data_IF_945106921742
#
_entry.id   IF_945106921742
#
_cell.length_a   1.000
_cell.length_b   1.000
_cell.length_c   1.000
_cell.angle_alpha   90.00
_cell.angle_beta   90.00
_cell.angle_gamma   90.00
#
_symmetry.space_group_name_H-M   'P 1'
#
loop_
_entity.id
_entity.type
_entity.pdbx_description
1 polymer ?
#
# COMPACT_ATOMS: atom_id res chain seq x y z
N UNK A 1 5.98 -26.38 -35.95
CA UNK A 1 4.78 -25.43 -35.30
C UNK A 1 5.05 -25.60 -33.12
N UNK A 2 5.15 -24.17 -32.99
CA UNK A 2 5.32 -24.11 -31.62
C UNK A 2 4.11 -24.09 -30.85
N UNK A 3 3.68 -24.67 -29.86
CA UNK A 3 2.97 -24.96 -29.26
C UNK A 3 3.01 -23.71 -28.29
N UNK A 4 2.19 -22.84 -28.26
CA UNK A 4 2.62 -21.34 -27.26
C UNK A 4 1.82 -22.09 -26.26
N UNK A 5 2.23 -22.28 -25.13
CA UNK A 5 1.94 -22.92 -24.11
C UNK A 5 1.00 -21.63 -23.96
N UNK A 6 -0.55 -21.78 -23.31
CA UNK A 6 -1.53 -20.91 -22.96
C UNK A 6 -1.36 -20.52 -21.68
N UNK A 7 -0.29 -19.36 -21.14
CA UNK A 7 -0.27 -18.85 -19.84
C UNK A 7 -1.33 -19.15 -19.09
N UNK A 8 -1.52 -19.34 -17.92
CA UNK A 8 -2.94 -19.79 -16.77
C UNK A 8 -2.96 -18.68 -16.42
N UNK A 9 -3.75 -18.23 -16.63
CA UNK A 9 -4.34 -16.18 -16.06
C UNK A 9 -5.54 -16.53 -15.19
N UNK A 10 -5.53 -16.15 -14.04
CA UNK A 10 -6.74 -15.64 -13.40
C UNK A 10 -7.52 -14.19 -13.34
N UNK A 11 -8.34 -13.79 -13.54
CA UNK A 11 -8.80 -12.74 -14.07
C UNK A 11 -9.78 -12.41 -12.85
N UNK A 12 -9.39 -11.54 -12.29
CA UNK A 12 -10.34 -10.32 -10.92
C UNK A 12 -10.58 -9.18 -11.25
N UNK A 13 -11.91 -8.91 -11.22
CA UNK A 13 -12.21 -7.69 -11.15
C UNK A 13 -12.74 -6.84 -10.06
N UNK A 14 -13.21 -5.72 -10.17
CA UNK A 14 -13.74 -4.50 -8.99
C UNK A 14 -15.29 -4.88 -9.62
N UNK A 15 -16.50 -4.40 -8.63
CA UNK A 15 -17.74 -4.81 -8.71
C UNK A 15 -18.26 -3.73 -9.84
N UNK A 16 -17.13 -2.92 -10.02
CA UNK A 16 -17.43 -2.07 -11.31
C UNK A 16 -18.51 -2.24 -12.53
N UNK A 17 -18.93 -2.00 -13.32
CA UNK A 17 -19.69 -2.72 -14.19
C UNK A 17 -18.63 -2.68 -15.85
N UNK A 18 -17.88 -1.74 -16.04
CA UNK A 18 -16.39 -1.39 -16.74
C UNK A 18 -15.88 -2.67 -16.42
N UNK A 19 -15.58 -2.50 -15.00
CA UNK A 19 -14.20 -4.06 -14.72
C UNK A 19 -14.85 -5.26 -15.00
N UNK A 20 -16.55 -5.74 -14.45
CA UNK A 20 -16.88 -6.64 -14.57
C UNK A 20 -16.84 -7.34 -16.24
N UNK A 21 -17.03 -6.67 -17.60
CA UNK A 21 -17.48 -6.43 -18.81
C UNK A 21 -16.29 -6.93 -19.42
N UNK A 22 -15.24 -5.78 -19.00
CA UNK A 22 -13.71 -6.13 -19.02
C UNK A 22 -13.08 -8.00 -18.94
N UNK A 23 -13.34 -7.95 -17.56
CA UNK A 23 -13.50 -9.37 -17.63
C UNK A 23 -13.96 -10.41 -17.98
N UNK A 24 -15.19 -10.52 -18.37
CA UNK A 24 -16.15 -11.49 -19.42
C UNK A 24 -15.88 -11.64 -20.69
N UNK A 25 -14.97 -10.38 -20.97
CA UNK A 25 -14.20 -10.19 -22.38
C UNK A 25 -13.17 -10.98 -22.76
N UNK A 26 -12.31 -10.86 -21.19
CA UNK A 26 -11.28 -11.72 -21.34
C UNK A 26 -11.25 -13.23 -21.07
N UNK A 27 -12.10 -13.73 -20.03
CA UNK A 27 -12.73 -15.19 -19.95
C UNK A 27 -12.98 -15.70 -21.11
N UNK A 28 -13.86 -14.82 -21.80
CA UNK A 28 -14.36 -15.45 -23.02
C UNK A 28 -13.15 -15.83 -23.91
N UNK A 29 -11.89 -14.74 -24.42
CA UNK A 29 -10.94 -15.52 -25.34
C UNK A 29 -9.72 -15.75 -24.79
N UNK A 30 -9.27 -15.85 -23.44
CA UNK A 30 -8.00 -16.38 -23.01
C UNK A 30 -8.62 -17.73 -21.66
N UNK A 31 -9.69 -18.11 -21.33
CA UNK A 31 -9.81 -18.65 -20.32
C UNK A 31 -9.82 -18.24 -18.51
N UNK A 32 -10.17 -18.66 -17.78
CA UNK A 32 -9.93 -18.20 -16.63
C UNK A 32 -9.56 -19.46 -15.51
N UNK A 33 -8.78 -19.21 -14.50
CA UNK A 33 -8.22 -20.11 -13.33
C UNK A 33 -7.96 -19.78 -12.06
N UNK A 34 -8.39 -20.60 -10.96
CA UNK A 34 -8.24 -20.25 -10.15
C UNK A 34 -6.83 -19.68 -9.65
N UNK A 35 -6.60 -18.58 -8.46
CA UNK A 35 -5.59 -17.62 -8.81
C UNK A 35 -4.49 -18.33 -8.24
N UNK A 36 -4.83 -18.90 -7.23
CA UNK A 36 -3.82 -20.75 -6.77
C UNK A 36 -3.25 -21.55 -8.16
N UNK A 37 -3.80 -21.51 -9.34
CA UNK A 37 -3.23 -22.12 -10.04
C UNK A 37 -2.64 -21.02 -11.44
N UNK A 38 -2.65 -19.76 -11.28
CA UNK A 38 -2.34 -18.98 -12.30
C UNK A 38 -0.95 -19.10 -11.94
N UNK A 39 -0.51 -18.33 -13.44
CA UNK A 39 1.18 -18.09 -13.89
C UNK A 39 0.99 -16.54 -13.42
N UNK A 40 0.07 -15.71 -13.51
CA UNK A 40 0.22 -14.45 -13.78
C UNK A 40 -1.89 -13.99 -12.95
N UNK A 41 -1.97 -12.93 -12.24
CA UNK A 41 -3.38 -12.41 -11.92
C UNK A 41 -3.33 -11.01 -12.68
N UNK A 42 -4.51 -10.99 -13.09
CA UNK A 42 -5.12 -9.84 -14.23
C UNK A 42 -5.87 -9.47 -13.38
N UNK A 43 -5.67 -7.99 -12.68
CA UNK A 43 -6.45 -7.12 -11.75
C UNK A 43 -6.98 -5.95 -12.41
N UNK A 44 -8.47 -6.05 -13.18
CA UNK A 44 -9.46 -5.16 -13.89
C UNK A 44 -9.76 -4.59 -12.58
N UNK A 45 -9.17 -2.80 -12.59
CA UNK A 45 -9.89 -2.10 -11.56
C UNK A 45 -9.06 -0.57 -11.15
N UNK A 46 -9.31 -0.36 -10.30
CA UNK A 46 -8.43 1.11 -10.01
C UNK A 46 -7.33 0.27 -8.91
N UNK A 47 -6.17 1.49 -8.35
CA UNK A 47 -5.12 1.44 -7.55
C UNK A 47 -5.66 0.90 -6.35
N UNK A 48 -7.10 1.17 -5.79
CA UNK A 48 -7.95 0.49 -4.77
C UNK A 48 -7.97 -0.81 -4.51
N UNK A 49 -8.45 -1.12 -5.93
CA UNK A 49 -8.45 -3.08 -5.95
C UNK A 49 -7.31 -3.58 -6.39
N UNK A 50 -6.58 -2.93 -6.70
CA UNK A 50 -5.05 -3.32 -6.72
C UNK A 50 -4.52 -3.59 -5.41
N UNK A 51 -4.81 -2.98 -4.57
CA UNK A 51 -4.21 -2.86 -3.04
C UNK A 51 -4.97 -4.26 -2.62
N UNK A 52 -6.04 -4.32 -2.74
CA UNK A 52 -7.38 -5.51 -2.38
C UNK A 52 -6.74 -6.77 -3.02
N UNK A 53 -6.10 -7.21 -4.68
CA UNK A 53 -5.52 -7.87 -5.26
C UNK A 53 -4.31 -7.92 -4.54
N UNK A 54 -3.71 -7.58 -4.37
CA UNK A 54 -2.03 -7.93 -3.61
C UNK A 54 -2.36 -8.32 -2.24
N UNK A 55 -3.12 -7.74 -1.73
CA UNK A 55 -3.00 -8.34 -0.02
C UNK A 55 -3.95 -9.86 -0.15
N UNK A 56 -5.04 -9.74 -0.77
CA UNK A 56 -5.68 -11.24 -0.86
C UNK A 56 -4.90 -12.48 -1.83
N UNK A 57 -3.42 -11.84 -2.00
CA UNK A 57 -3.08 -13.18 -2.91
C UNK A 57 -1.11 -12.81 -2.94
N UNK A 58 -1.21 -11.83 -1.90
CA UNK A 58 -0.04 -11.81 -1.57
C UNK A 58 1.06 -13.11 -0.81
N UNK A 59 0.15 -14.60 -0.33
CA UNK A 59 0.36 -15.80 -0.14
C UNK A 59 0.66 -16.77 -1.21
N UNK A 60 0.25 -16.52 -2.34
CA UNK A 60 0.17 -17.17 -3.64
C UNK A 60 1.66 -17.45 -4.37
N UNK A 61 2.52 -15.92 -4.29
CA UNK A 61 3.87 -15.95 -4.56
C UNK A 61 3.43 -15.83 -6.21
N UNK A 62 1.94 -15.05 -6.88
CA UNK A 62 1.99 -14.64 -8.54
C UNK A 62 1.94 -13.56 -8.45
N UNK A 63 2.83 -13.36 -9.52
CA UNK A 63 2.55 -11.91 -9.77
C UNK A 63 0.82 -11.08 -10.32
N UNK A 64 0.78 -10.26 -10.36
CA UNK A 64 -0.68 -9.06 -10.00
C UNK A 64 -0.31 -8.29 -11.18
N UNK A 65 -0.85 -8.06 -12.71
CA UNK A 65 -0.68 -7.59 -13.62
C UNK A 65 -2.29 -6.51 -13.65
N UNK A 66 -2.37 -5.17 -13.18
CA UNK A 66 -2.87 -4.75 -13.07
C UNK A 66 -3.50 -3.84 -14.21
N UNK A 67 -4.74 -3.81 -14.75
CA UNK A 67 -5.23 -2.72 -15.49
C UNK A 67 -6.27 -2.13 -15.55
N UNK A 68 -6.27 -0.59 -15.63
CA UNK A 68 -6.52 0.54 -15.01
C UNK A 68 -8.69 0.24 -16.11
N UNK A 69 -9.84 0.19 -15.05
CA UNK A 69 -10.89 0.19 -15.62
C UNK A 69 -11.51 1.02 -14.38
N UNK A 70 -11.34 2.04 -13.89
CA UNK A 70 -11.52 3.38 -13.29
C UNK A 70 -10.57 4.34 -13.15
N UNK A 71 -10.92 5.35 -12.36
CA UNK A 71 -10.10 6.67 -12.05
C UNK A 71 -8.63 6.24 -12.07
N UNK A 72 -7.65 6.52 -13.46
CA UNK A 72 -6.40 7.20 -13.19
C UNK A 72 -5.75 6.90 -12.16
N UNK A 73 -5.01 5.60 -11.88
CA UNK A 73 -3.69 5.63 -11.02
C UNK A 73 -2.21 5.36 -11.32
N UNK A 74 -1.49 5.12 -10.15
CA UNK A 74 0.00 4.59 -10.40
C UNK A 74 0.73 3.12 -10.76
N UNK A 75 -0.47 2.25 -10.04
CA UNK A 75 -0.13 1.21 -9.89
C UNK A 75 -1.04 0.95 -10.95
N UNK A 76 -1.43 1.11 -11.88
CA UNK A 76 -2.22 0.36 -13.30
C UNK A 76 -1.85 0.21 -14.71
N UNK A 77 -1.34 -0.28 -15.18
CA UNK A 77 -1.71 -0.44 -16.94
C UNK A 77 -2.73 0.38 -17.52
N UNK A 78 -2.78 0.93 -18.75
CA UNK A 78 -3.78 1.53 -19.61
C UNK A 78 -4.66 0.37 -19.98
N UNK A 79 -5.87 0.47 -19.82
CA UNK A 79 -6.57 -0.93 -20.34
C UNK A 79 -6.62 -0.75 -22.20
N UNK A 80 -6.31 -2.19 -22.12
CA UNK A 80 -6.33 -2.58 -23.39
C UNK A 80 -7.14 -4.07 -23.98
N UNK A 81 -8.11 -4.45 -24.29
CA UNK A 81 -8.50 -6.09 -25.10
C UNK A 81 -7.68 -6.58 -25.97
N UNK A 82 -6.73 -6.13 -26.88
CA UNK A 82 -5.41 -6.47 -27.16
C UNK A 82 -4.41 -6.67 -27.04
N UNK A 83 -3.75 -7.76 -27.48
CA UNK A 83 -2.38 -8.14 -27.15
C UNK A 83 -2.04 -8.05 -25.77
N UNK A 84 -2.92 -8.89 -25.31
CA UNK A 84 -2.86 -9.13 -23.46
C UNK A 84 -1.37 -10.17 -23.35
N UNK A 85 -1.31 -11.07 -24.15
CA UNK A 85 0.15 -11.82 -23.90
C UNK A 85 1.52 -11.30 -24.41
N UNK A 86 1.11 -10.64 -25.47
CA UNK A 86 2.48 -9.66 -25.58
C UNK A 86 3.08 -9.00 -24.52
N UNK A 87 1.82 -8.08 -23.94
CA UNK A 87 2.02 -7.09 -23.17
C UNK A 87 2.19 -7.75 -21.76
N UNK A 88 1.98 -9.00 -21.05
CA UNK A 88 2.50 -10.03 -19.71
C UNK A 88 3.71 -10.20 -20.27
N UNK A 89 4.06 -10.78 -21.19
CA UNK A 89 5.64 -10.77 -21.49
C UNK A 89 6.46 -9.72 -21.82
N UNK A 90 6.03 -8.60 -21.96
CA UNK A 90 7.08 -7.43 -21.82
C UNK A 90 6.72 -6.75 -20.35
N UNK A 91 6.18 -6.82 -20.18
CA UNK A 91 5.80 -6.45 -18.39
C UNK A 91 7.29 -6.84 -17.65
N UNK A 92 7.65 -5.40 -17.03
CA UNK A 92 8.61 -5.39 -16.23
C UNK A 92 7.81 -5.66 -14.72
N UNK A 93 8.43 -7.00 -14.24
CA UNK A 93 7.99 -7.28 -12.52
C UNK A 93 9.03 -6.53 -11.70
N UNK A 94 8.28 -5.64 -10.59
CA UNK A 94 8.29 -5.30 -9.30
C UNK A 94 7.99 -5.76 -8.38
N UNK A 95 9.11 -6.25 -7.31
CA UNK A 95 8.81 -6.70 -6.14
C UNK A 95 8.38 -5.60 -4.95
N UNK A 96 7.17 -5.63 -4.47
CA UNK A 96 6.75 -4.94 -3.34
C UNK A 96 7.02 -5.93 -1.81
N UNK A 97 7.60 -4.96 -0.98
CA UNK A 97 8.02 -5.07 0.13
C UNK A 97 6.85 -4.42 1.08
N UNK A 98 5.88 -5.24 2.03
CA UNK A 98 4.84 -4.66 2.38
C UNK A 98 5.50 -4.06 4.03
N UNK A 99 5.41 -3.46 4.62
CA UNK A 99 5.81 -3.07 6.15
C UNK A 99 4.98 -3.75 6.97
N UNK A 100 5.68 -3.99 7.97
CA UNK A 100 5.18 -4.72 9.02
C UNK A 100 4.82 -3.81 10.46
N UNK A 101 3.37 -3.47 10.21
CA UNK A 101 3.04 -2.60 11.33
C UNK A 101 3.10 -3.68 13.19
N UNK A 102 3.56 -2.98 14.12
CA UNK A 102 3.14 -3.68 15.58
C UNK A 102 2.58 -2.58 16.64
N UNK A 103 1.63 -2.50 16.56
CA UNK A 103 0.91 -1.44 17.50
C UNK A 103 0.88 -1.91 18.82
N UNK A 104 0.53 -1.47 19.93
CA UNK A 104 0.52 -1.80 21.14
C UNK A 104 -0.10 -0.47 21.78
N UNK A 105 -1.18 -1.13 22.43
CA UNK A 105 -2.22 -0.57 23.15
C UNK A 105 -2.32 0.04 24.45
N UNK A 106 -2.84 0.99 24.75
CA UNK A 106 -2.48 1.88 26.63
C UNK A 106 -3.20 0.86 27.30
N UNK A 107 -3.86 -0.63 27.17
CA UNK A 107 -4.49 -1.73 27.73
C UNK A 107 -3.25 -2.98 27.48
N UNK A 108 -2.05 -2.79 26.83
CA UNK A 108 -1.39 -3.64 26.68
C UNK A 108 -1.48 -4.53 25.40
N UNK A 109 -2.79 -4.43 24.85
CA UNK A 109 -3.00 -5.35 23.88
C UNK A 109 -2.10 -5.08 22.72
N UNK A 110 -1.54 -6.19 22.10
CA UNK A 110 -0.79 -5.93 20.68
C UNK A 110 -1.35 -6.34 19.82
N UNK A 111 -1.41 -5.75 18.46
CA UNK A 111 -2.08 -5.70 17.08
C UNK A 111 -0.80 -5.95 15.93
N UNK A 112 -1.08 -6.92 14.91
CA UNK A 112 0.12 -6.57 13.78
C UNK A 112 -0.79 -7.19 12.52
N UNK A 113 -0.20 -6.19 11.70
CA UNK A 113 -0.86 -6.01 10.10
C UNK A 113 0.15 -6.16 9.47
N UNK A 114 0.08 -6.32 8.30
CA UNK A 114 0.56 -5.83 6.97
C UNK A 114 0.44 -4.42 6.04
N UNK A 115 1.49 -3.41 5.95
CA UNK A 115 1.02 -2.34 4.92
C UNK A 115 1.38 -2.84 3.45
N UNK A 116 0.84 -2.78 2.42
CA UNK A 116 1.51 -2.67 1.23
C UNK A 116 1.61 -1.03 0.36
N UNK A 117 0.87 0.23 1.33
CA UNK A 117 0.77 1.37 0.93
C UNK A 117 1.74 1.98 2.28
N UNK A 118 0.99 2.17 2.93
CA UNK A 118 1.87 2.99 4.55
C UNK A 118 1.29 2.34 5.94
N UNK A 119 2.04 2.74 6.93
CA UNK A 119 1.37 2.34 8.31
C UNK A 119 1.34 4.07 8.57
N UNK A 120 0.15 4.66 9.14
CA UNK A 120 -0.39 5.78 9.41
C UNK A 120 -0.77 6.27 11.20
N UNK A 121 -0.64 7.13 11.86
CA UNK A 121 -1.25 7.35 12.81
C UNK A 121 -2.04 8.27 12.73
N UNK A 122 -2.99 8.67 13.22
CA UNK A 122 -3.80 10.30 13.09
C UNK A 122 -4.42 10.29 14.77
N UNK A 123 -4.54 11.20 15.17
CA UNK A 123 -5.08 11.87 16.54
C UNK A 123 -6.66 11.47 16.08
N UNK A 124 -6.90 10.60 17.30
CA UNK A 124 -8.67 10.68 17.13
C UNK A 124 -9.78 11.27 18.17
N UNK A 125 -8.95 12.68 18.36
CA UNK A 125 -9.99 13.69 18.72
C UNK A 125 -9.37 15.03 18.57
N UNK A 126 -9.81 16.09 19.06
CA UNK A 126 -9.85 17.46 18.78
C UNK A 126 -8.64 18.13 19.43
N UNK A 127 -7.83 17.12 19.73
CA UNK A 127 -6.51 17.93 20.31
C UNK A 127 -5.24 17.17 19.73
N UNK A 128 -4.23 17.86 19.47
CA UNK A 128 -3.42 17.12 18.37
C UNK A 128 -2.41 16.07 18.77
N UNK A 129 -2.43 15.60 18.07
CA UNK A 129 -1.19 14.19 18.39
C UNK A 129 0.18 14.57 18.94
N UNK A 130 0.82 13.93 19.80
CA UNK A 130 2.23 14.40 20.28
C UNK A 130 2.55 13.14 20.34
N UNK A 131 3.84 12.95 19.70
CA UNK A 131 4.56 11.68 19.29
C UNK A 131 6.39 11.72 19.25
N UNK A 132 6.93 10.64 19.89
CA UNK A 132 8.49 10.52 19.97
C UNK A 132 8.24 10.01 18.35
N UNK A 133 9.47 10.48 17.65
CA UNK A 133 9.95 9.26 16.69
C UNK A 133 11.58 8.86 16.80
N UNK A 134 11.45 7.37 16.95
CA UNK A 134 12.99 6.86 16.97
C UNK A 134 12.85 6.09 15.57
N UNK A 135 14.06 5.59 15.17
CA UNK A 135 14.66 5.66 14.04
C UNK A 135 15.94 4.45 14.48
N UNK A 136 15.87 3.10 14.39
CA UNK A 136 16.76 2.30 14.59
C UNK A 136 16.65 2.53 16.39
N UNK A 137 16.00 2.13 16.62
CA UNK A 137 16.44 2.43 18.70
C UNK A 137 17.22 4.01 18.44
N UNK A 138 16.87 4.53 17.81
CA UNK A 138 17.77 6.16 18.68
C UNK A 138 16.71 6.82 18.04
N UNK A 139 16.37 7.49 19.25
CA UNK A 139 15.73 8.74 19.41
C UNK A 139 15.90 9.96 18.17
N UNK A 140 15.00 9.95 17.50
CA UNK A 140 15.29 11.26 16.30
C UNK A 140 14.28 12.58 16.46
N UNK A 141 13.53 12.68 16.99
CA UNK A 141 12.06 13.72 17.18
C UNK A 141 11.54 13.19 18.81
N UNK A 142 11.84 14.12 19.78
CA UNK A 142 11.66 14.16 20.73
C UNK A 142 10.44 14.75 21.11
N UNK A 143 9.68 15.31 20.85
CA UNK A 143 8.01 15.60 19.92
C UNK A 143 8.24 16.56 19.16
N UNK A 144 6.78 15.46 18.02
CA UNK A 144 6.19 16.01 16.94
C UNK A 144 4.94 16.63 17.44
N UNK A 145 4.59 17.53 17.65
CA UNK A 145 3.05 18.06 17.60
C UNK A 145 2.21 18.34 16.14
N UNK A 146 1.10 17.41 15.77
CA UNK A 146 1.03 17.23 14.19
C UNK A 146 -0.49 16.13 14.49
N UNK A 147 -1.11 16.32 13.18
CA UNK A 147 -2.17 15.76 13.23
C UNK A 147 -2.30 14.00 13.16
N UNK A 148 -1.04 13.73 12.66
CA UNK A 148 -0.20 12.10 12.37
C UNK A 148 1.07 12.46 11.98
N UNK A 149 1.04 10.86 11.74
CA UNK A 149 2.62 10.59 11.11
C UNK A 149 2.76 9.34 10.41
N UNK A 150 3.28 8.69 9.34
CA UNK A 150 2.97 7.98 8.62
C UNK A 150 4.65 7.45 8.45
N UNK A 151 4.55 5.88 7.69
CA UNK A 151 5.72 5.86 7.36
C UNK A 151 5.30 4.90 6.20
N UNK A 152 5.24 5.35 4.54
CA UNK A 152 5.51 5.03 3.68
C UNK A 152 6.03 4.10 2.53
N UNK A 153 5.93 2.74 2.15
CA UNK A 153 6.67 2.40 0.84
C UNK A 153 6.66 2.98 -0.10
N UNK A 154 8.04 2.55 -1.06
CA UNK A 154 7.77 3.20 -2.37
C UNK A 154 6.15 3.00 -3.32
N UNK A 155 5.47 2.03 -3.35
CA UNK A 155 4.57 1.85 -3.57
C UNK A 155 2.99 2.63 -3.36
N UNK A 156 3.06 3.14 -1.84
CA UNK A 156 2.40 3.70 -0.91
C UNK A 156 2.70 5.49 -1.12
N UNK A 157 3.89 5.71 -1.66
CA UNK A 157 4.75 6.80 -2.09
C UNK A 157 3.24 7.81 -2.69
N UNK A 158 2.27 7.88 -3.67
CA UNK A 158 1.76 7.79 -4.36
C UNK A 158 0.27 7.89 -3.74
N UNK A 159 -0.37 7.06 -2.50
CA UNK A 159 -1.58 7.09 -1.89
C UNK A 159 -1.61 8.27 -0.82
N UNK A 160 -1.58 8.19 0.49
CA UNK A 160 -2.06 8.63 1.66
C UNK A 160 -0.84 10.03 1.94
N UNK A 161 0.71 9.07 1.40
CA UNK A 161 1.74 10.23 1.61
C UNK A 161 1.78 11.15 0.62
N UNK A 162 0.63 11.02 -0.48
CA UNK A 162 1.40 12.01 -1.43
C UNK A 162 0.36 13.41 -0.90
N UNK A 163 -1.32 13.06 -0.04
CA UNK A 163 -2.05 13.88 0.16
C UNK A 163 -1.77 14.49 0.91
N UNK A 164 -0.56 13.81 1.83
CA UNK A 164 0.28 14.81 3.01
C UNK A 164 1.45 15.70 3.07
N UNK A 165 1.64 15.47 1.45
CA UNK A 165 2.84 15.98 0.34
C UNK A 165 4.23 15.35 0.91
N UNK A 166 4.12 14.14 1.41
CA UNK A 166 5.53 13.39 1.43
C UNK A 166 6.18 13.36 -0.03
N UNK A 167 7.35 12.98 0.11
CA UNK A 167 7.61 12.92 -1.38
C UNK A 167 7.44 11.39 -2.22
N UNK A 168 7.45 11.51 -3.24
CA UNK A 168 7.29 10.55 -4.15
C UNK A 168 8.07 9.59 -4.60
N UNK A 169 8.00 8.40 -4.33
CA UNK A 169 9.53 7.20 -4.03
C UNK A 169 9.16 6.40 -5.69
N UNK A 170 10.61 6.12 -6.41
CA UNK A 170 10.67 5.14 -7.24
C UNK A 170 10.03 3.44 -7.06
N UNK A 171 9.02 3.05 -7.25
CA UNK A 171 8.82 1.58 -7.09
C UNK A 171 10.19 0.89 -7.26
N UNK A 172 9.97 -0.08 -6.31
CA UNK A 172 11.70 -0.69 -6.29
C UNK A 172 12.54 -0.04 -6.04
N UNK A 173 12.70 1.43 -5.43
CA UNK A 173 13.71 2.07 -4.56
C UNK A 173 13.32 1.27 -3.21
N UNK A 174 15.23 1.42 -2.70
CA UNK A 174 15.47 0.61 -1.27
C UNK A 174 15.42 1.53 -0.66
N UNK A 175 13.77 2.35 -0.05
CA UNK A 175 13.83 3.56 0.50
C UNK A 175 12.66 3.43 1.23
N UNK A 176 12.51 4.19 2.36
CA UNK A 176 10.92 4.64 3.12
C UNK A 176 10.67 5.89 3.14
N UNK A 177 9.08 6.59 3.43
CA UNK A 177 8.96 7.97 3.52
C UNK A 177 8.68 8.14 4.89
N UNK A 178 8.96 8.40 5.68
CA UNK A 178 8.86 9.10 6.84
C UNK A 178 7.73 10.80 7.18
N UNK A 179 6.40 10.37 7.17
CA UNK A 179 6.24 12.01 6.83
C UNK A 179 5.37 12.41 8.30
N UNK A 180 5.24 13.92 8.31
CA UNK A 180 4.29 13.80 8.94
C UNK A 180 2.94 14.51 8.34
N UNK A 181 1.62 14.56 9.67
CA UNK A 181 0.66 15.71 8.84
C UNK A 181 0.50 16.68 9.58
N UNK A 182 0.39 18.08 9.00
CA UNK A 182 -0.18 19.33 9.40
C UNK A 182 0.75 19.15 10.93
N UNK A 183 2.24 18.91 11.04
CA UNK A 183 3.34 19.31 11.78
C UNK A 183 3.09 20.84 12.27
N UNK A 184 2.89 21.36 13.98
CA UNK A 184 2.85 22.20 14.03
C UNK A 184 4.07 22.38 14.71
N UNK A 185 4.95 21.56 15.60
CA UNK A 185 5.82 21.46 16.30
C UNK A 185 6.71 20.00 15.65
N UNK A 186 8.30 20.29 15.01
CA UNK A 186 8.73 21.65 14.70
C UNK A 186 8.20 22.11 13.89
N UNK A 187 7.86 23.31 13.42
CA UNK A 187 7.15 23.98 12.46
C UNK A 187 7.76 23.76 11.18
N UNK A 188 7.10 23.06 10.03
CA UNK A 188 7.14 22.87 8.80
C UNK A 188 7.80 21.36 8.09
N UNK A 189 8.30 20.55 9.69
CA UNK A 189 9.07 19.23 9.54
C UNK A 189 8.21 18.23 8.95
N UNK A 190 8.44 18.38 7.30
CA UNK A 190 7.80 17.22 6.72
C UNK A 190 8.02 15.73 6.96
N UNK A 191 9.12 15.16 7.54
CA UNK A 191 9.75 13.86 7.46
C UNK A 191 11.40 14.08 6.91
N UNK A 192 11.13 12.37 6.73
CA UNK A 192 12.66 12.01 5.91
C UNK A 192 12.97 10.83 5.42
N UNK A 193 13.09 10.66 4.09
CA UNK A 193 13.99 9.56 3.63
C UNK A 193 14.46 8.58 4.16
N UNK A 194 14.13 7.19 4.14
CA UNK A 194 14.92 6.64 5.31
C UNK A 194 15.42 5.19 4.47
N UNK A 195 15.85 4.54 4.50
CA UNK A 195 16.78 3.07 4.46
C UNK A 195 15.36 2.46 4.66
N UNK A 196 15.09 1.18 3.20
CA UNK A 196 14.13 0.15 3.32
C UNK A 196 14.47 -0.53 4.95
N UNK A 197 15.50 -0.84 5.38
CA UNK A 197 16.09 -1.95 6.15
C UNK A 197 15.48 -0.93 7.71
N UNK A 198 15.08 0.37 7.47
CA UNK A 198 14.97 0.87 9.10
C UNK A 198 13.93 0.84 9.83
N UNK A 199 13.93 0.68 11.10
CA UNK A 199 12.89 0.16 11.75
C UNK A 199 12.60 1.56 12.22
N UNK A 200 11.10 1.89 12.27
CA UNK A 200 10.30 3.34 12.82
C UNK A 200 9.52 3.19 14.14
N UNK A 201 9.56 3.99 14.80
CA UNK A 201 8.72 3.47 16.01
C UNK A 201 8.47 4.91 16.70
N UNK A 202 7.14 4.99 16.84
CA UNK A 202 6.32 5.89 17.29
C UNK A 202 6.07 5.25 18.71
N UNK A 203 5.91 6.41 19.55
CA UNK A 203 5.89 6.63 21.22
C UNK A 203 4.54 7.80 21.34
N UNK A 204 3.44 7.58 21.32
CA UNK A 204 2.23 8.63 22.01
C UNK A 204 2.80 9.08 23.27
N UNK A 205 3.08 10.82 23.12
CA UNK A 205 3.26 11.35 24.34
C UNK A 205 1.61 11.75 24.85
N UNK A 206 1.28 11.56 26.26
CA UNK A 206 0.03 11.54 26.69
C UNK A 206 -1.19 10.39 25.99
N UNK A 207 -1.22 9.40 25.92
CA UNK A 207 -1.81 8.67 24.98
C UNK A 207 -3.53 8.18 25.34
N UNK A 208 -3.70 8.59 26.77
CA UNK A 208 -4.72 8.57 27.27
C UNK A 208 -5.53 10.44 26.77
N UNK A 209 -5.33 11.29 26.85
CA UNK A 209 -5.71 12.80 26.93
C UNK A 209 -5.55 12.78 25.01
N UNK A 210 -4.67 12.38 24.79
CA UNK A 210 -4.15 12.38 22.95
C UNK A 210 -4.63 11.33 22.25
N UNK A 211 -5.59 10.64 22.50
CA UNK A 211 -5.43 9.01 22.04
C UNK A 211 -4.76 9.67 20.42
N UNK A 212 -4.60 8.34 19.75
CA UNK A 212 -4.40 8.12 18.27
C UNK A 212 -4.90 6.62 17.89
N UNK A 213 -5.20 6.58 16.38
CA UNK A 213 -5.39 5.59 15.97
C UNK A 213 -4.26 4.96 15.06
N UNK A 214 -3.89 3.67 14.91
CA UNK A 214 -3.04 3.43 13.37
C UNK A 214 -3.53 2.70 12.91
N UNK A 215 -3.17 3.24 11.49
CA UNK A 215 -3.80 2.29 10.34
C UNK A 215 -2.47 1.38 9.52
N UNK A 216 -2.80 0.51 9.30
CA UNK A 216 -2.07 -0.19 8.18
C UNK A 216 -3.13 -0.90 6.92
N UNK A 217 -2.75 -0.11 5.82
CA UNK A 217 -3.80 0.00 4.38
C UNK A 217 -5.30 0.13 4.58
N UNK A 218 -6.01 -0.90 5.25
CA UNK A 218 -7.43 -1.16 5.42
C UNK A 218 -7.67 -1.58 6.93
N UNK A 219 -6.58 -2.15 7.80
CA UNK A 219 -6.52 -2.54 8.96
C UNK A 219 -6.25 -1.79 10.22
N UNK A 220 -7.12 -1.29 10.78
CA UNK A 220 -7.33 -0.29 11.91
C UNK A 220 -7.02 -0.96 13.10
N UNK A 221 -6.05 -0.11 14.14
CA UNK A 221 -6.02 -0.90 15.12
C UNK A 221 -6.37 0.72 16.10
N UNK A 222 -7.29 0.74 17.03
CA UNK A 222 -8.09 2.02 17.94
C UNK A 222 -7.70 1.14 19.41
N UNK A 223 -8.01 2.39 20.33
CA UNK A 223 -7.88 1.93 22.04
C UNK A 223 -9.80 1.96 22.29
#
# INVERSE_FOLDING_TARGET
MHKTESKRIAFLASNADLAQSARNTFVHSFGDCDPSAAEVIVALGGDGFMLQTLHATQHLNVPVYGMNRGTVGFLMNEFSTEGLIARLAAAEEAVINPLRMRATCVDGQTQTALAINEVSLLRQGPQAAKLQIFVDDRLRLSELVCDGALVATPAGSTAYNYSVHGPILPIGSEVLALTAMAAFRPRRWRGAVLPKAAKVRFEVIEPVTRPVMADADNCSVQN
#
